data_IF_067274186242
#
_entry.id   IF_067274186242
#
_cell.length_a   1.000
_cell.length_b   1.000
_cell.length_c   1.000
_cell.angle_alpha   90.00
_cell.angle_beta   90.00
_cell.angle_gamma   90.00
#
_symmetry.space_group_name_H-M   'P 1'
#
loop_
_entity.id
_entity.type
_entity.pdbx_description
1 polymer ?
#
# COMPACT_ATOMS: atom_id res chain seq x y z
N UNK A 1 -12.98 12.18 22.46
CA UNK A 1 -12.69 12.04 21.04
C UNK A 1 -12.54 11.48 20.29
N UNK A 2 -13.24 10.10 20.23
CA UNK A 2 -13.25 8.75 19.66
C UNK A 2 -12.24 9.07 18.02
N UNK A 3 -11.24 8.12 18.14
CA UNK A 3 -10.63 8.44 16.73
C UNK A 3 -11.82 6.90 16.17
N UNK A 4 -11.73 7.44 14.62
CA UNK A 4 -12.63 6.04 14.07
C UNK A 4 -11.44 5.16 13.47
N UNK A 5 -11.92 4.13 13.46
CA UNK A 5 -10.95 3.23 12.76
C UNK A 5 -10.52 3.36 11.42
N UNK A 6 -10.82 3.58 10.70
CA UNK A 6 -10.14 4.13 9.61
C UNK A 6 -9.31 5.25 9.51
N UNK A 7 -9.66 6.41 10.60
CA UNK A 7 -8.67 7.34 10.64
C UNK A 7 -6.72 6.36 11.08
N UNK A 8 -7.21 5.76 11.67
CA UNK A 8 -6.19 5.07 12.51
C UNK A 8 -5.62 4.11 11.68
N UNK A 9 -6.31 3.38 10.80
CA UNK A 9 -5.61 2.86 9.20
C UNK A 9 -4.66 3.68 8.48
N UNK A 10 -5.24 4.49 8.54
CA UNK A 10 -4.72 5.46 7.34
C UNK A 10 -3.47 6.07 7.56
N UNK A 11 -3.56 6.28 9.00
CA UNK A 11 -2.57 6.75 9.78
C UNK A 11 -1.39 5.44 9.77
N UNK A 12 -2.22 4.12 10.10
CA UNK A 12 -0.80 3.37 10.36
C UNK A 12 -0.09 2.97 9.24
N UNK A 13 -1.09 3.06 8.08
CA UNK A 13 -1.05 3.14 6.66
C UNK A 13 0.29 3.61 5.99
N UNK A 14 0.38 5.41 6.24
CA UNK A 14 1.09 6.16 5.71
C UNK A 14 2.40 6.35 6.80
N UNK A 15 2.63 5.54 8.22
CA UNK A 15 3.63 5.53 8.71
C UNK A 15 4.35 4.58 8.50
N UNK A 16 3.85 3.16 7.85
CA UNK A 16 4.13 2.40 7.32
C UNK A 16 5.08 2.60 5.92
N UNK A 17 4.44 3.32 5.46
CA UNK A 17 4.91 3.85 4.01
C UNK A 17 6.15 4.97 3.97
N UNK A 18 5.84 5.68 5.43
CA UNK A 18 6.72 6.81 5.40
C UNK A 18 8.21 5.95 6.12
N UNK A 19 8.29 4.73 7.05
CA UNK A 19 8.87 4.22 7.40
C UNK A 19 9.88 3.23 6.18
N UNK A 20 9.28 2.32 5.66
CA UNK A 20 9.71 1.75 4.14
C UNK A 20 10.73 2.61 3.33
N UNK A 21 10.14 4.00 3.18
CA UNK A 21 10.82 4.60 2.40
C UNK A 21 11.85 4.93 2.82
N UNK A 22 12.42 5.30 4.28
CA UNK A 22 13.04 6.18 4.56
C UNK A 22 13.86 4.75 4.86
N UNK A 23 13.70 3.31 4.86
CA UNK A 23 14.44 2.43 5.13
C UNK A 23 15.24 2.13 3.65
N UNK A 24 14.55 2.61 2.89
CA UNK A 24 14.70 2.17 1.11
C UNK A 24 15.78 3.40 0.86
N UNK A 25 15.52 4.42 1.69
CA UNK A 25 16.54 5.35 1.03
C UNK A 25 18.10 5.29 2.23
N UNK A 26 17.96 4.62 3.36
CA UNK A 26 18.94 4.55 4.25
C UNK A 26 20.22 3.40 3.68
N UNK A 27 19.45 2.48 3.12
CA UNK A 27 19.95 1.32 2.96
C UNK A 27 18.87 0.23 1.87
N UNK A 28 19.14 0.81 0.32
CA UNK A 28 18.70 0.72 -1.12
C UNK A 28 19.38 -1.12 -1.17
N UNK A 29 20.58 -1.32 -0.48
CA UNK A 29 21.31 -2.64 -0.91
C UNK A 29 20.45 -4.02 -0.16
N UNK A 30 20.30 -3.57 1.29
CA UNK A 30 19.24 -4.62 2.00
C UNK A 30 17.45 -4.57 0.80
N UNK A 31 17.45 -3.81 0.30
CA UNK A 31 16.02 -4.31 -0.83
C UNK A 31 16.31 -5.48 -2.02
N UNK A 32 17.53 -4.63 -2.70
CA UNK A 32 18.14 -5.62 -3.46
C UNK A 32 18.61 -7.16 -3.26
N UNK A 33 19.06 -7.15 -2.13
CA UNK A 33 19.41 -8.76 -1.35
C UNK A 33 17.89 -9.33 -1.30
N UNK A 34 16.91 -9.21 -0.62
CA UNK A 34 15.59 -9.59 -0.46
C UNK A 34 15.02 -9.98 -2.42
N UNK A 35 15.05 -8.91 -3.20
CA UNK A 35 14.26 -9.02 -4.17
C UNK A 35 15.51 -9.69 -5.64
N UNK A 36 16.76 -9.93 -5.44
CA UNK A 36 17.35 -10.56 -6.38
C UNK A 36 18.45 -11.18 -5.99
N UNK A 37 18.82 -12.58 -6.91
CA UNK A 37 19.54 -13.70 -6.50
C UNK A 37 20.82 -12.83 -5.84
N UNK A 38 21.56 -13.86 -4.87
CA UNK A 38 23.52 -13.14 -4.72
C UNK A 38 23.97 -13.05 -5.66
N UNK A 39 24.09 -13.76 -6.76
CA UNK A 39 24.90 -13.58 -7.93
C UNK A 39 24.46 -12.73 -8.63
N UNK A 40 23.71 -11.87 -8.24
CA UNK A 40 23.32 -10.23 -9.23
C UNK A 40 24.31 -9.11 -8.39
N UNK A 41 24.71 -8.32 -9.62
CA UNK A 41 25.42 -7.33 -9.02
C UNK A 41 24.82 -5.95 -8.83
N UNK A 42 24.96 -5.69 -7.93
CA UNK A 42 23.88 -4.60 -7.08
C UNK A 42 24.59 -2.96 -8.02
N UNK A 43 23.98 -2.96 -8.98
CA UNK A 43 24.71 -2.02 -9.95
C UNK A 43 23.99 -0.60 -8.95
N UNK A 44 24.93 1.03 -9.57
CA UNK A 44 24.22 1.85 -9.21
C UNK A 44 23.04 2.21 -9.58
N UNK A 45 22.61 1.89 -10.69
CA UNK A 45 21.40 1.73 -11.74
C UNK A 45 20.10 1.15 -10.88
N UNK A 46 20.36 -0.42 -10.19
CA UNK A 46 19.47 -0.59 -9.73
C UNK A 46 19.05 -0.18 -8.27
N UNK A 47 20.14 0.53 -7.50
CA UNK A 47 19.97 1.05 -6.34
C UNK A 47 18.92 1.91 -7.18
N UNK A 48 19.10 3.19 -7.80
CA UNK A 48 18.61 4.19 -8.40
C UNK A 48 17.18 3.64 -8.26
N UNK A 49 17.00 2.64 -9.48
CA UNK A 49 15.70 2.00 -9.27
C UNK A 49 14.73 1.55 -8.16
N UNK A 50 15.22 1.61 -7.21
CA UNK A 50 14.72 1.23 -5.60
C UNK A 50 14.83 2.73 -4.96
N UNK A 51 15.59 3.57 -5.34
CA UNK A 51 15.13 4.73 -4.91
C UNK A 51 13.86 5.76 -5.28
N UNK A 52 13.77 5.35 -7.00
CA UNK A 52 12.60 5.86 -7.59
C UNK A 52 11.22 5.24 -6.87
N UNK A 53 11.11 3.72 -6.90
CA UNK A 53 9.91 3.21 -6.17
C UNK A 53 9.94 4.03 -4.53
N UNK A 54 10.81 3.86 -3.93
CA UNK A 54 10.69 4.89 -2.40
C UNK A 54 9.63 6.39 -2.88
N UNK A 55 10.61 7.06 -3.70
CA UNK A 55 9.68 8.42 -4.32
C UNK A 55 8.62 8.45 -4.47
N UNK A 56 8.34 7.28 -5.40
CA UNK A 56 6.36 7.36 -5.88
C UNK A 56 5.67 6.96 -4.53
N UNK A 57 6.42 5.63 -3.62
CA UNK A 57 5.84 5.70 -2.70
C UNK A 57 5.38 6.48 -1.77
N UNK A 58 6.51 7.98 -1.49
CA UNK A 58 6.12 8.57 -1.13
C UNK A 58 4.78 9.67 -1.58
N UNK A 59 4.88 9.80 -2.90
CA UNK A 59 4.09 10.43 -3.57
C UNK A 59 2.56 9.46 -3.60
N UNK A 60 2.33 8.64 -3.23
CA UNK A 60 1.06 7.72 -3.19
C UNK A 60 0.62 7.91 -1.68
N UNK A 61 1.26 8.21 -0.85
CA UNK A 61 1.12 8.45 0.43
C UNK A 61 0.97 9.55 0.62
N UNK A 62 0.99 10.44 0.04
CA UNK A 62 0.16 11.90 0.27
C UNK A 62 -1.30 11.87 0.07
N UNK A 63 -1.90 11.28 -0.64
CA UNK A 63 -3.44 10.88 -0.59
C UNK A 63 -3.80 10.17 0.66
N UNK A 64 -2.42 9.71 0.84
CA UNK A 64 -3.33 8.29 2.47
C UNK A 64 -3.46 9.89 3.70
N UNK A 65 -2.86 10.75 3.50
CA UNK A 65 -2.12 11.33 4.61
C UNK A 65 -3.56 12.59 4.08
N UNK A 66 -3.84 13.04 3.50
CA UNK A 66 -4.67 14.25 3.08
C UNK A 66 -6.40 13.42 3.46
N UNK A 67 -6.36 11.65 3.48
CA UNK A 67 -7.64 11.09 3.96
C UNK A 67 -8.01 10.83 5.50
N UNK A 68 -6.95 11.43 5.92
CA UNK A 68 -6.73 11.22 7.19
C UNK A 68 -8.05 11.99 8.22
N UNK A 69 -7.84 13.59 7.74
CA UNK A 69 -8.53 14.62 8.26
C UNK A 69 -10.17 13.72 7.96
N UNK A 70 -11.46 14.15 9.39
CA UNK A 70 -12.31 13.84 8.93
C UNK A 70 -13.21 15.52 8.33
N UNK A 71 -13.77 15.19 7.23
CA UNK A 71 -14.58 16.28 6.19
C UNK A 71 -15.58 15.33 5.72
N UNK A 72 -16.84 16.34 6.05
CA UNK A 72 -18.11 15.78 4.99
C UNK A 72 -18.09 15.16 4.07
N UNK A 73 -17.20 15.42 3.16
CA UNK A 73 -17.07 15.08 2.01
C UNK A 73 -15.99 13.92 1.40
N UNK A 74 -15.06 13.35 2.64
CA UNK A 74 -13.87 12.38 2.68
C UNK A 74 -14.25 11.61 2.42
N UNK A 75 -16.24 10.90 2.50
CA UNK A 75 -16.33 9.69 2.31
C UNK A 75 -15.97 9.36 1.12
N UNK A 76 -16.01 9.90 -0.27
CA UNK A 76 -16.18 9.82 -1.70
C UNK A 76 -14.36 9.26 -1.86
N UNK A 77 -13.51 10.31 -1.26
CA UNK A 77 -12.24 10.16 -1.63
C UNK A 77 -11.53 9.16 -0.93
N UNK A 78 -11.87 8.65 0.04
CA UNK A 78 -11.39 7.43 1.00
C UNK A 78 -11.63 6.55 0.21
N UNK A 79 -12.98 6.28 -0.72
CA UNK A 79 -13.66 5.01 -1.04
C UNK A 79 -12.90 5.19 -2.62
N UNK A 80 -12.40 6.64 -3.40
CA UNK A 80 -11.33 6.18 -4.49
C UNK A 80 -10.08 5.64 -4.24
N UNK A 81 -9.49 6.27 -3.25
CA UNK A 81 -8.27 5.71 -2.64
C UNK A 81 -8.17 4.37 -2.48
N UNK A 82 -9.16 3.63 -1.80
CA UNK A 82 -9.09 2.60 -1.19
C UNK A 82 -9.42 1.25 -2.97
N UNK A 83 -10.30 2.12 -3.51
CA UNK A 83 -10.21 1.73 -4.93
C UNK A 83 -9.36 1.31 -5.98
N UNK A 84 -8.66 2.92 -6.01
CA UNK A 84 -6.94 2.82 -6.86
C UNK A 84 -6.03 1.72 -6.40
N UNK A 85 -6.32 2.25 -5.02
CA UNK A 85 -4.95 1.20 -4.59
C UNK A 85 -5.14 -0.45 -4.34
N UNK A 86 -6.34 -0.65 -3.91
CA UNK A 86 -6.42 -1.83 -4.19
C UNK A 86 -6.58 -3.03 -5.47
N UNK A 87 -6.89 -2.00 -6.44
CA UNK A 87 -6.43 -2.34 -8.30
C UNK A 87 -4.86 -2.27 -8.15
N UNK A 88 -4.14 -1.39 -7.87
CA UNK A 88 -2.80 -1.58 -7.81
C UNK A 88 -1.70 -2.64 -7.31
N UNK A 89 -2.35 -2.55 -6.07
CA UNK A 89 -2.10 -3.66 -5.01
C UNK A 89 -2.11 -5.21 -5.65
N UNK A 90 -3.56 -5.16 -6.49
CA UNK A 90 -4.13 -6.57 -7.30
C UNK A 90 -3.43 -6.81 -7.94
N UNK A 91 -2.95 -5.77 -8.92
CA UNK A 91 -2.00 -6.16 -10.13
C UNK A 91 -0.72 -6.48 -9.44
N UNK A 92 0.02 -5.96 -8.87
CA UNK A 92 1.24 -5.85 -8.20
C UNK A 92 1.17 -7.68 -8.16
N UNK A 93 0.29 -7.90 -7.14
CA UNK A 93 0.19 -9.28 -6.41
C UNK A 93 0.13 -10.54 -7.88
N UNK A 94 -0.63 -10.09 -8.48
CA UNK A 94 -1.39 -10.78 -10.00
C UNK A 94 0.26 -11.23 -10.66
N UNK A 95 0.78 -9.76 -10.61
CA UNK A 95 2.25 -10.04 -11.61
C UNK A 95 3.45 -10.89 -10.76
N UNK A 96 3.16 -10.47 -9.11
CA UNK A 96 4.26 -11.61 -8.82
C UNK A 96 4.03 -13.17 -8.72
N UNK A 97 2.80 -13.18 -8.46
CA UNK A 97 2.47 -14.52 -9.09
C UNK A 97 2.68 -15.65 -10.03
N UNK A 98 2.28 -14.34 -11.25
CA UNK A 98 2.70 -14.90 -12.67
C UNK A 98 4.13 -14.97 -12.69
N UNK A 99 5.13 -14.57 -11.54
CA UNK A 99 6.64 -14.32 -11.52
C UNK A 99 6.78 -15.46 -11.07
N UNK A 100 6.55 -16.26 -9.87
CA UNK A 100 6.84 -16.62 -9.17
C UNK A 100 6.09 -17.93 -10.06
N UNK A 101 5.28 -18.31 -10.57
CA UNK A 101 4.98 -19.75 -11.46
C UNK A 101 5.36 -19.92 -12.45
N UNK A 102 6.27 -19.21 -12.86
CA UNK A 102 7.49 -19.06 -14.32
C UNK A 102 8.25 -19.45 -14.44
N UNK A 103 9.43 -19.08 -12.76
CA UNK A 103 10.42 -19.52 -12.05
C UNK A 103 11.22 -19.03 -12.84
N UNK A 104 11.44 -18.31 -13.83
CA UNK A 104 13.01 -17.41 -14.68
C UNK A 104 12.19 -16.11 -14.85
N UNK A 105 12.10 -15.04 -13.56
CA UNK A 105 11.96 -13.81 -13.62
C UNK A 105 12.87 -12.91 -13.42
N UNK A 106 13.90 -13.69 -12.69
CA UNK A 106 15.40 -12.68 -12.16
C UNK A 106 14.78 -12.30 -10.31
N UNK A 107 13.51 -12.86 -10.26
CA UNK A 107 13.75 -12.26 -8.70
C UNK A 107 13.92 -13.39 -7.97
N UNK A 108 14.20 -13.29 -7.07
CA UNK A 108 14.16 -14.43 -5.97
C UNK A 108 12.42 -15.19 -5.20
N UNK A 109 12.42 -16.29 -4.99
CA UNK A 109 11.26 -16.83 -4.74
C UNK A 109 10.90 -16.06 -3.22
N UNK A 110 11.37 -15.69 -2.62
CA UNK A 110 11.22 -14.78 -1.04
C UNK A 110 10.62 -13.64 -1.27
N UNK A 111 11.91 -13.04 -2.39
CA UNK A 111 10.86 -11.53 -2.71
C UNK A 111 9.68 -11.49 -3.14
N UNK A 112 9.09 -12.55 -4.04
CA UNK A 112 7.93 -12.38 -4.58
C UNK A 112 7.13 -12.61 -3.80
N UNK A 113 6.95 -13.98 -2.60
CA UNK A 113 6.10 -14.55 -1.31
C UNK A 113 5.81 -13.14 -0.95
N UNK A 114 7.23 -12.66 -0.61
CA UNK A 114 6.82 -11.56 0.30
C UNK A 114 6.46 -10.04 -0.53
N UNK A 115 6.09 -9.57 -1.82
CA UNK A 115 5.27 -9.35 -2.78
C UNK A 115 3.90 -9.44 -2.73
N UNK A 116 3.62 -10.71 -2.85
CA UNK A 116 2.42 -11.09 -2.45
C UNK A 116 1.88 -11.19 -1.29
N UNK A 117 2.23 -11.53 -0.32
CA UNK A 117 1.92 -11.67 1.25
C UNK A 117 1.95 -10.07 1.33
N UNK A 118 2.90 -9.25 1.14
CA UNK A 118 2.69 -7.54 1.83
C UNK A 118 1.28 -7.16 1.00
N UNK A 119 1.48 -7.42 -0.27
CA UNK A 119 0.33 -6.50 -1.07
C UNK A 119 -1.12 -7.09 -1.12
N UNK A 120 -1.06 -8.75 -1.21
CA UNK A 120 -1.98 -9.71 -0.86
C UNK A 120 -2.76 -8.82 0.83
N UNK A 121 -2.16 -8.90 1.50
CA UNK A 121 -2.53 -8.45 3.27
C UNK A 121 -3.35 -7.12 2.43
N UNK A 122 -3.04 -5.95 2.22
CA UNK A 122 -2.93 -5.07 2.10
C UNK A 122 -4.93 -4.96 0.79
N UNK A 123 -4.30 -5.24 -0.04
CA UNK A 123 -5.68 -5.44 -0.65
C UNK A 123 -6.58 -6.34 -0.07
N UNK A 124 -6.74 -7.20 0.59
CA UNK A 124 -7.06 -7.76 1.79
C UNK A 124 -8.32 -7.00 2.46
N UNK A 125 -7.55 -5.78 3.00
CA UNK A 125 -7.83 -4.75 4.14
C UNK A 125 -8.51 -4.12 3.44
N UNK A 126 -8.21 -3.47 1.91
CA UNK A 126 -9.32 -2.60 0.96
C UNK A 126 -10.36 -3.32 1.04
N UNK A 127 -10.03 -4.47 0.23
CA UNK A 127 -11.57 -4.92 0.12
C UNK A 127 -12.73 -5.17 1.17
N UNK A 128 -11.98 -5.41 2.36
CA UNK A 128 -13.21 -5.62 3.49
C UNK A 128 -14.09 -4.36 3.88
N UNK A 129 -12.64 -3.07 4.08
CA UNK A 129 -13.28 -1.99 3.90
C UNK A 129 -14.42 -1.46 2.99
N UNK A 130 -14.18 -1.62 1.50
CA UNK A 130 -15.06 -1.60 0.42
C UNK A 130 -16.04 -2.01 0.77
N UNK A 131 -15.97 -3.75 1.13
CA UNK A 131 -17.51 -4.50 0.88
C UNK A 131 -18.12 -4.97 1.79
N UNK A 132 -17.10 -5.07 2.80
CA UNK A 132 -17.50 -5.73 4.12
C UNK A 132 -17.69 -4.49 5.18
N UNK A 133 -17.27 -3.86 5.49
CA UNK A 133 -17.51 -2.26 6.42
C UNK A 133 -17.60 -1.28 5.90
N UNK A 134 -18.31 -0.79 4.90
CA UNK A 134 -17.92 0.10 3.79
C UNK A 134 -18.83 1.85 4.98
N UNK A 135 -19.42 1.03 5.98
CA UNK A 135 -19.71 2.60 6.87
C UNK A 135 -18.39 3.01 8.08
N UNK A 136 -17.41 2.51 7.92
CA UNK A 136 -16.17 2.69 8.53
C UNK A 136 -15.24 3.45 7.95
N UNK A 137 -15.28 3.10 6.04
CA UNK A 137 -15.01 4.59 5.36
C UNK A 137 -15.67 6.18 5.66
N UNK A 138 -16.95 6.42 6.08
CA UNK A 138 -17.83 7.61 6.00
C UNK A 138 -17.28 8.78 7.28
N UNK A 139 -17.44 9.86 6.44
CA UNK A 139 -16.67 11.25 7.24
C UNK A 139 -18.46 11.11 9.04
N UNK A 140 -17.66 11.42 9.50
CA UNK A 140 -18.43 11.92 10.89
C UNK A 140 -19.64 13.13 10.48
N UNK A 141 -20.52 13.01 9.81
CA UNK A 141 -21.92 13.61 9.48
C UNK A 141 -22.48 12.90 8.49
N UNK A 142 -22.13 12.22 7.68
CA UNK A 142 -22.57 11.40 6.88
C UNK A 142 -23.24 10.10 7.85
N UNK A 143 -22.87 9.60 8.73
CA UNK A 143 -23.82 8.14 9.44
C UNK A 143 -24.67 9.01 10.03
N UNK A 144 -25.08 10.14 10.71
CA UNK A 144 -26.36 10.52 11.36
C UNK A 144 -27.24 10.85 10.67
N UNK A 145 -27.47 11.20 9.03
CA UNK A 145 -28.34 11.44 8.16
C UNK A 145 -28.96 9.86 7.79
N UNK A 146 -28.22 8.46 7.65
CA UNK A 146 -28.81 7.43 7.59
C UNK A 146 -29.46 6.33 7.91
N UNK A 147 -29.40 7.44 10.04
CA UNK A 147 -30.46 6.50 11.23
C UNK A 147 -31.63 6.93 10.93
N UNK A 148 -31.46 8.62 10.40
CA UNK A 148 -33.24 9.55 10.54
C UNK A 148 -34.34 8.85 9.73
N UNK A 149 -34.02 8.19 8.47
CA UNK A 149 -35.45 7.99 7.40
C UNK A 149 -35.54 6.16 7.27
#
# INVERSE_FOLDING_TARGET
>A
MSVVPIQIALAAEAAMNIYGVVSIWADPGSMLVLLLPESTPHTAAMKSQVHWVAALTLGVTLPILLCIPDHPDQTVARRNLYITFGGFEACMVGTALIHYIQGNSGFTDNGLLGTIAVFGFFTSVRIFFLYVKPTWLQARGTSSKAKTT
#
